data_IF_157866925064
#
_entry.id   IF_157866925064
#
_cell.length_a   1.000
_cell.length_b   1.000
_cell.length_c   1.000
_cell.angle_alpha   90.00
_cell.angle_beta   90.00
_cell.angle_gamma   90.00
#
_symmetry.space_group_name_H-M   'P 1'
#
loop_
_entity.id
_entity.type
_entity.pdbx_description
1 polymer ?
#
# COMPACT_ATOMS: atom_id res chain seq x y z
N UNK A 1 -53.49 -12.02 -17.82
CA UNK A 1 -52.21 -12.33 -18.93
C UNK A 1 -51.31 -11.02 -18.64
N UNK A 2 -51.96 -9.52 -18.35
CA UNK A 2 -50.80 -8.75 -18.02
C UNK A 2 -49.90 -8.51 -16.34
N UNK A 3 -50.84 -9.10 -15.68
CA UNK A 3 -50.29 -8.91 -13.92
C UNK A 3 -49.39 -10.22 -14.04
N UNK A 4 -49.72 -11.22 -14.72
CA UNK A 4 -48.53 -12.76 -14.40
C UNK A 4 -47.48 -12.28 -15.35
N UNK A 5 -47.19 -11.85 -16.73
CA UNK A 5 -45.86 -11.24 -17.20
C UNK A 5 -45.60 -10.07 -16.38
N UNK A 6 -45.97 -9.54 -15.23
CA UNK A 6 -45.23 -8.73 -14.82
C UNK A 6 -44.35 -8.59 -13.71
N UNK A 7 -45.56 -9.90 -13.05
CA UNK A 7 -44.65 -10.34 -11.82
C UNK A 7 -43.87 -11.86 -11.97
N UNK A 8 -43.74 -11.89 -13.20
CA UNK A 8 -42.35 -13.12 -13.95
C UNK A 8 -41.22 -11.88 -14.09
N UNK A 9 -41.64 -11.32 -14.81
CA UNK A 9 -40.38 -10.01 -14.84
C UNK A 9 -40.01 -9.55 -14.01
N UNK A 10 -40.80 -9.18 -12.55
CA UNK A 10 -39.62 -8.97 -10.99
C UNK A 10 -39.14 -9.86 -10.33
N UNK A 11 -39.33 -10.76 -10.64
CA UNK A 11 -39.01 -11.59 -9.91
C UNK A 11 -37.49 -12.20 -10.64
N UNK A 12 -37.65 -12.20 -12.12
CA UNK A 12 -36.25 -12.85 -12.58
C UNK A 12 -35.35 -11.19 -12.69
N UNK A 13 -35.58 -9.99 -12.21
CA UNK A 13 -35.20 -9.26 -11.94
C UNK A 13 -34.22 -9.08 -10.72
N UNK A 14 -35.28 -9.53 -9.46
CA UNK A 14 -34.69 -9.66 -8.23
C UNK A 14 -33.80 -11.04 -8.10
N UNK A 15 -33.74 -12.03 -8.80
CA UNK A 15 -32.67 -13.55 -8.95
C UNK A 15 -31.38 -12.72 -9.64
N UNK A 16 -31.41 -11.48 -10.61
CA UNK A 16 -30.59 -11.24 -11.51
C UNK A 16 -29.62 -10.21 -10.11
N UNK A 17 -30.36 -9.30 -9.61
CA UNK A 17 -29.84 -8.51 -8.51
C UNK A 17 -29.52 -8.81 -7.07
N UNK A 18 -28.99 -10.50 -7.42
CA UNK A 18 -28.36 -11.29 -6.19
C UNK A 18 -27.38 -11.70 -6.27
N UNK A 19 -26.66 -11.49 -7.17
CA UNK A 19 -25.25 -11.67 -7.64
C UNK A 19 -24.53 -10.19 -7.09
N UNK A 20 -24.36 -10.01 -5.94
CA UNK A 20 -22.97 -9.10 -5.08
C UNK A 20 -22.01 -9.72 -5.97
N UNK A 21 -21.15 -9.09 -6.78
CA UNK A 21 -19.53 -9.32 -7.07
C UNK A 21 -18.81 -10.39 -7.25
N UNK A 22 -19.45 -11.55 -7.26
CA UNK A 22 -18.65 -12.69 -7.61
C UNK A 22 -18.53 -13.02 -9.01
N UNK A 23 -17.69 -12.74 -9.62
CA UNK A 23 -16.52 -12.51 -10.69
C UNK A 23 -15.04 -13.07 -10.53
N UNK A 24 -14.95 -13.24 -9.44
CA UNK A 24 -13.91 -13.32 -9.16
C UNK A 24 -13.81 -14.39 -7.94
N UNK A 25 -12.94 -15.77 -8.18
CA UNK A 25 -12.47 -17.07 -7.64
C UNK A 25 -12.20 -16.70 -6.43
N UNK A 26 -12.56 -16.40 -5.01
CA UNK A 26 -11.96 -16.09 -3.92
C UNK A 26 -10.84 -17.22 -3.63
N UNK A 27 -9.69 -16.31 -3.24
CA UNK A 27 -8.32 -17.15 -2.60
C UNK A 27 -9.15 -17.56 -1.24
N UNK A 28 -9.64 -19.19 -1.69
CA UNK A 28 -9.84 -20.10 -0.54
C UNK A 28 -8.19 -20.01 0.45
N UNK A 29 -8.61 -19.94 1.80
CA UNK A 29 -7.26 -20.23 2.74
C UNK A 29 -7.85 -21.45 3.57
N UNK A 30 -6.65 -22.74 4.00
CA UNK A 30 -7.10 -23.31 4.77
C UNK A 30 -7.56 -23.16 6.01
N UNK A 31 -8.51 -23.64 6.88
CA UNK A 31 -9.22 -23.43 8.25
C UNK A 31 -8.93 -24.81 9.22
N UNK A 32 -8.81 -24.25 10.50
CA UNK A 32 -8.25 -25.39 11.51
C UNK A 32 -9.67 -25.91 11.58
N UNK A 33 -9.51 -27.31 12.36
CA UNK A 33 -10.50 -28.47 12.72
C UNK A 33 -10.74 -27.95 13.86
N UNK A 34 -9.85 -27.35 15.10
CA UNK A 34 -9.82 -27.60 16.06
C UNK A 34 -9.32 -26.18 16.14
N UNK A 35 -10.71 -24.81 16.71
CA UNK A 35 -10.23 -23.20 16.81
C UNK A 35 -9.67 -23.33 18.51
N UNK A 36 -10.01 -24.44 19.19
CA UNK A 36 -9.01 -24.32 20.85
C UNK A 36 -7.41 -24.41 20.32
N UNK A 37 -7.47 -24.68 19.54
CA UNK A 37 -5.50 -25.18 18.56
C UNK A 37 -5.29 -25.10 17.87
N UNK A 38 -5.68 -23.63 17.43
CA UNK A 38 -5.37 -22.94 16.02
C UNK A 38 -4.54 -21.40 16.21
N UNK A 39 -3.57 -21.43 15.99
CA UNK A 39 -3.06 -20.07 15.58
C UNK A 39 -3.85 -19.03 14.35
N UNK A 40 -4.13 -18.25 14.96
CA UNK A 40 -4.86 -17.64 13.55
C UNK A 40 -4.32 -16.14 13.33
N UNK A 41 -3.92 -16.31 12.09
CA UNK A 41 -2.98 -14.84 11.40
C UNK A 41 -4.01 -14.08 10.92
N UNK A 42 -4.26 -12.32 11.41
CA UNK A 42 -5.02 -11.91 10.25
C UNK A 42 -3.86 -11.25 9.72
N UNK A 43 -4.63 -11.05 8.31
CA UNK A 43 -4.17 -10.76 6.78
C UNK A 43 -4.82 -9.75 6.01
N UNK A 44 -4.10 -8.91 5.53
CA UNK A 44 -4.88 -7.60 4.77
C UNK A 44 -5.03 -8.69 3.55
N UNK A 45 -6.12 -8.35 2.65
CA UNK A 45 -6.38 -9.20 1.63
C UNK A 45 -5.76 -8.31 0.44
N UNK A 46 -5.28 -8.88 -0.45
CA UNK A 46 -4.46 -8.45 -1.46
C UNK A 46 -5.04 -9.13 -3.20
N UNK A 47 -4.80 -8.31 -4.17
CA UNK A 47 -4.78 -8.87 -5.31
C UNK A 47 -3.81 -9.88 -5.51
N UNK A 48 -2.93 -9.76 -5.07
CA UNK A 48 -1.43 -10.14 -5.66
C UNK A 48 -1.42 -11.72 -5.10
N UNK A 49 -2.25 -12.12 -4.17
CA UNK A 49 -2.23 -13.47 -3.02
C UNK A 49 -2.66 -14.81 -4.18
N UNK A 50 -3.60 -14.24 -5.65
CA UNK A 50 -3.72 -15.42 -6.62
C UNK A 50 -2.30 -15.72 -6.96
N UNK A 51 -1.00 -15.22 -7.07
CA UNK A 51 -0.01 -16.07 -7.40
C UNK A 51 0.23 -16.57 -6.15
N UNK A 52 1.30 -17.71 -6.68
CA UNK A 52 1.62 -18.87 -5.45
C UNK A 52 2.56 -18.24 -4.41
N UNK A 53 3.09 -17.19 -5.02
CA UNK A 53 4.65 -16.92 -4.02
C UNK A 53 4.39 -15.52 -3.42
N UNK A 54 3.24 -15.51 -3.43
CA UNK A 54 2.85 -13.94 -2.54
C UNK A 54 1.30 -14.79 -1.61
N UNK A 55 1.31 -15.96 -2.24
CA UNK A 55 -0.17 -16.52 -1.16
C UNK A 55 -0.08 -16.58 0.43
N UNK A 56 -0.53 -16.10 1.37
CA UNK A 56 -0.25 -16.08 3.05
C UNK A 56 -0.38 -17.51 3.33
N UNK A 57 -1.51 -18.22 2.24
CA UNK A 57 -1.37 -20.02 2.96
C UNK A 57 0.02 -20.38 3.41
N UNK A 58 1.09 -20.10 2.43
CA UNK A 58 2.37 -20.75 2.57
C UNK A 58 3.22 -20.26 3.75
N UNK A 59 3.19 -18.76 4.12
CA UNK A 59 3.75 -18.56 5.82
C UNK A 59 2.48 -19.76 6.55
N UNK A 60 1.36 -19.61 6.84
CA UNK A 60 0.35 -20.67 6.96
C UNK A 60 0.91 -21.96 7.40
N UNK A 61 1.56 -22.85 6.25
CA UNK A 61 1.75 -23.77 6.10
C UNK A 61 3.08 -24.37 7.32
N UNK A 62 4.04 -23.04 6.59
CA UNK A 62 5.47 -23.10 7.34
C UNK A 62 5.34 -23.30 8.68
N UNK A 63 4.65 -22.23 9.17
CA UNK A 63 4.43 -22.17 10.58
C UNK A 63 4.39 -23.55 11.04
N UNK A 64 3.17 -24.10 10.41
CA UNK A 64 2.36 -25.21 11.16
C UNK A 64 3.08 -26.34 11.49
N UNK A 65 3.94 -26.45 10.13
CA UNK A 65 5.59 -27.40 10.15
C UNK A 65 6.25 -27.43 11.25
N UNK A 66 6.59 -26.37 11.22
CA UNK A 66 7.60 -26.01 12.57
C UNK A 66 6.70 -26.05 14.00
N UNK A 67 5.66 -25.73 14.34
CA UNK A 67 4.97 -25.58 15.60
C UNK A 67 4.36 -26.61 16.08
N UNK A 68 3.67 -27.49 14.68
CA UNK A 68 3.65 -28.82 14.68
C UNK A 68 1.38 -28.82 15.51
N UNK A 69 1.21 -27.49 15.03
CA UNK A 69 -0.06 -27.10 15.29
C UNK A 69 -1.02 -26.54 14.34
N UNK A 70 -1.80 -26.36 13.80
CA UNK A 70 -3.09 -25.57 12.87
C UNK A 70 -2.34 -23.59 13.11
N UNK A 71 -2.37 -23.59 12.04
CA UNK A 71 -1.81 -22.24 11.42
C UNK A 71 -3.79 -21.67 9.98
N UNK A 72 -4.32 -20.91 10.83
CA UNK A 72 -5.34 -20.23 9.80
C UNK A 72 -5.16 -18.82 9.36
N UNK A 73 -5.11 -18.44 8.10
CA UNK A 73 -5.19 -17.51 7.58
C UNK A 73 -6.72 -16.49 8.26
N UNK A 74 -6.63 -15.77 8.51
CA UNK A 74 -7.69 -14.59 9.10
C UNK A 74 -7.40 -13.21 8.26
N UNK A 75 -8.49 -13.31 7.15
CA UNK A 75 -8.80 -11.92 5.80
C UNK A 75 -9.23 -10.97 6.59
N UNK A 76 -8.64 -9.66 6.64
CA UNK A 76 -8.92 -8.49 7.17
C UNK A 76 -9.44 -7.68 5.75
N UNK A 77 -9.81 -6.15 5.41
CA UNK A 77 -9.92 -5.54 4.83
C UNK A 77 -8.82 -4.37 5.02
N UNK A 78 -8.11 -4.44 5.83
CA UNK A 78 -6.61 -3.43 6.14
C UNK A 78 -5.95 -3.27 7.64
N UNK A 79 -5.22 -2.44 7.60
CA UNK A 79 -4.70 -2.28 9.04
C UNK A 79 -5.42 -1.88 10.12
N UNK A 80 -6.79 -1.26 10.35
CA UNK A 80 -7.62 -1.11 10.96
C UNK A 80 -8.38 -2.34 11.69
N UNK A 81 -8.92 -3.00 10.40
CA UNK A 81 -9.52 -4.27 10.75
C UNK A 81 -8.42 -5.35 11.07
N UNK A 82 -7.57 -4.93 11.02
CA UNK A 82 -6.28 -6.17 11.69
C UNK A 82 -6.23 -5.80 13.09
N UNK A 83 -6.19 -4.84 13.39
CA UNK A 83 -6.15 -4.45 14.71
C UNK A 83 -7.39 -4.23 15.41
N UNK A 84 -8.54 -4.25 14.86
CA UNK A 84 -10.19 -5.30 15.73
C UNK A 84 -9.73 -6.35 16.02
N UNK A 85 -9.16 -7.20 14.74
CA UNK A 85 -8.99 -8.46 14.85
C UNK A 85 -8.53 -9.21 16.26
N UNK A 86 -7.50 -8.28 16.42
CA UNK A 86 -6.31 -8.74 17.56
C UNK A 86 -7.20 -8.01 18.89
N UNK A 87 -7.65 -6.95 18.68
CA UNK A 87 -8.39 -6.43 20.17
C UNK A 87 -9.64 -7.13 20.67
N UNK A 88 -10.20 -8.08 19.64
CA UNK A 88 -11.36 -8.66 19.97
C UNK A 88 -10.92 -9.91 20.37
N UNK A 89 -9.47 -10.61 19.98
CA UNK A 89 -9.67 -11.93 19.74
C UNK A 89 -9.65 -12.45 18.43
N UNK A 90 -10.29 -12.13 17.75
CA UNK A 90 -10.86 -13.05 16.04
C UNK A 90 -9.08 -13.24 15.58
N UNK A 91 -8.37 -13.01 15.94
CA UNK A 91 -6.86 -13.34 15.44
C UNK A 91 -5.65 -13.14 16.68
N UNK A 92 -4.73 -13.59 16.59
CA UNK A 92 -3.48 -14.10 17.53
C UNK A 92 -2.24 -13.52 16.88
N UNK A 93 -1.93 -13.16 15.85
CA UNK A 93 -1.34 -12.65 14.82
C UNK A 93 -1.38 -11.45 14.10
N UNK A 94 -1.51 -10.29 13.84
CA UNK A 94 -1.19 -9.28 12.85
C UNK A 94 0.09 -9.35 11.82
N UNK A 95 -0.74 -9.66 10.49
CA UNK A 95 0.71 -9.02 9.40
C UNK A 95 0.73 -7.08 9.17
N UNK A 96 1.05 -6.47 9.85
CA UNK A 96 0.88 -4.95 9.63
C UNK A 96 2.21 -4.46 9.04
N UNK A 97 1.96 -3.35 8.44
CA UNK A 97 3.11 -2.45 8.10
C UNK A 97 3.24 -1.40 9.37
N UNK A 98 5.28 -0.95 9.07
CA UNK A 98 5.27 -0.73 10.69
C UNK A 98 4.31 0.74 10.86
N UNK A 99 4.01 1.52 10.48
CA UNK A 99 3.14 2.67 10.26
C UNK A 99 2.26 2.07 11.84
N UNK A 100 1.02 1.38 11.16
CA UNK A 100 0.33 0.61 11.79
C UNK A 100 0.25 -0.26 12.88
N UNK A 101 1.81 -0.64 13.00
CA UNK A 101 2.09 -1.65 13.69
C UNK A 101 2.43 -0.50 15.34
N UNK A 102 3.54 0.51 14.74
CA UNK A 102 3.84 1.33 15.95
C UNK A 102 1.97 1.68 16.62
N UNK A 103 1.35 2.47 15.66
CA UNK A 103 -0.03 2.46 16.37
C UNK A 103 -0.54 1.65 17.28
N UNK A 104 -0.78 0.58 16.43
CA UNK A 104 -0.85 -0.85 17.59
C UNK A 104 -0.29 -0.73 18.72
N UNK A 105 0.54 -0.56 18.76
CA UNK A 105 1.63 -0.76 20.17
C UNK A 105 1.08 -0.15 21.17
N UNK A 106 1.41 1.15 21.07
CA UNK A 106 0.83 2.82 21.38
C UNK A 106 -0.27 2.68 21.81
N UNK A 107 -1.39 2.76 21.12
CA UNK A 107 -3.01 2.62 21.47
C UNK A 107 -3.40 1.49 22.21
N UNK A 108 -3.00 0.07 22.32
CA UNK A 108 -3.61 -1.04 22.13
C UNK A 108 -2.66 -1.94 23.19
N UNK A 109 -1.25 -1.37 23.66
CA UNK A 109 -0.51 -2.51 23.84
C UNK A 109 -0.41 -4.07 23.33
N UNK A 110 -0.02 -3.54 22.29
CA UNK A 110 0.57 -4.87 21.53
C UNK A 110 1.67 -4.85 21.29
N UNK A 111 2.48 -6.10 21.00
CA UNK A 111 4.29 -6.17 20.98
C UNK A 111 4.60 -6.88 19.80
N UNK A 112 5.49 -6.61 19.26
CA UNK A 112 5.88 -6.64 18.45
C UNK A 112 6.53 -8.41 17.90
N UNK A 113 6.01 -9.24 17.65
CA UNK A 113 6.60 -11.01 17.60
C UNK A 113 7.73 -11.12 16.22
N UNK A 114 7.87 -10.07 15.27
CA UNK A 114 8.48 -11.03 14.19
C UNK A 114 8.51 -9.62 13.25
N UNK A 115 9.81 -8.97 12.38
CA UNK A 115 9.98 -8.26 11.10
C UNK A 115 10.29 -9.06 10.21
N UNK A 116 9.33 -8.33 9.05
CA UNK A 116 10.21 -9.29 7.44
C UNK A 116 11.59 -8.93 7.35
N UNK A 117 11.84 -10.09 7.00
CA UNK A 117 13.26 -9.96 6.29
C UNK A 117 13.20 -10.07 4.99
N UNK A 118 13.79 -8.63 4.07
CA UNK A 118 14.18 -8.73 2.91
C UNK A 118 15.34 -9.90 2.17
N UNK A 119 14.78 -10.38 0.59
CA UNK A 119 15.73 -10.99 0.40
C UNK A 119 17.60 -10.96 0.29
N UNK A 120 17.51 -9.70 0.57
CA UNK A 120 19.21 -9.06 0.73
C UNK A 120 19.64 -8.92 1.92
N UNK A 121 18.54 -9.78 3.23
CA UNK A 121 18.89 -9.70 4.31
C UNK A 121 18.62 -8.36 5.30
N UNK A 122 17.53 -7.31 4.74
CA UNK A 122 17.45 -6.23 5.74
C UNK A 122 16.44 -6.45 6.21
N UNK A 123 15.82 -6.42 7.46
CA UNK A 123 14.68 -6.36 7.85
C UNK A 123 14.24 -4.54 7.87
N UNK A 124 14.57 -3.99 7.07
CA UNK A 124 13.82 -2.73 6.98
C UNK A 124 13.68 -2.08 4.99
N UNK A 125 12.74 -1.09 4.92
CA UNK A 125 13.21 -0.71 3.44
C UNK A 125 13.31 0.48 3.29
N UNK A 126 13.81 1.58 2.33
CA UNK A 126 13.49 3.05 2.60
C UNK A 126 12.60 3.28 2.02
N UNK A 127 12.35 4.37 2.51
CA UNK A 127 10.84 5.54 1.72
C UNK A 127 11.45 6.46 0.42
N UNK A 128 10.91 6.47 -0.66
CA UNK A 128 10.98 7.24 -1.66
C UNK A 128 9.95 7.84 -2.23
N UNK A 129 10.59 8.91 -2.66
CA UNK A 129 9.68 9.80 -3.67
C UNK A 129 9.92 9.37 -5.19
N UNK A 130 9.49 8.51 -5.99
CA UNK A 130 9.41 8.01 -7.33
C UNK A 130 8.92 9.35 -8.01
N UNK A 131 9.32 9.77 -9.02
CA UNK A 131 9.07 11.13 -9.99
C UNK A 131 9.58 10.39 -11.47
N UNK A 132 8.84 11.08 -12.55
CA UNK A 132 9.49 11.26 -13.93
C UNK A 132 10.77 11.53 -13.88
N UNK A 133 11.92 11.10 -14.86
CA UNK A 133 12.93 11.53 -14.96
C UNK A 133 13.26 12.99 -15.92
N UNK A 134 12.53 13.01 -16.41
CA UNK A 134 12.35 14.27 -17.01
C UNK A 134 12.11 15.90 -15.86
N UNK A 135 10.85 15.38 -14.87
CA UNK A 135 10.56 16.28 -13.89
C UNK A 135 11.37 17.72 -13.51
N UNK A 136 10.56 18.69 -13.02
CA UNK A 136 11.54 19.51 -12.88
C UNK A 136 12.06 19.27 -11.26
N UNK A 137 11.43 18.32 -10.59
CA UNK A 137 12.09 17.89 -8.94
C UNK A 137 13.49 16.73 -9.74
N UNK A 138 13.23 16.00 -10.49
CA UNK A 138 14.51 15.34 -11.01
C UNK A 138 15.96 15.99 -11.48
N UNK A 139 15.36 16.68 -12.25
CA UNK A 139 16.60 17.65 -12.77
C UNK A 139 17.24 18.87 -11.40
N UNK A 140 16.28 18.93 -10.48
CA UNK A 140 16.84 19.61 -9.61
C UNK A 140 17.40 18.98 -8.82
N UNK A 141 17.27 17.79 -8.22
CA UNK A 141 18.10 16.78 -7.87
C UNK A 141 19.26 16.36 -7.87
N UNK A 142 18.99 16.37 -9.78
CA UNK A 142 20.94 15.83 -9.98
C UNK A 142 21.54 17.37 -10.45
N UNK A 143 21.16 18.64 -10.32
CA UNK A 143 21.64 19.11 -10.21
C UNK A 143 22.18 19.80 -8.61
N UNK A 144 21.83 18.95 -7.28
CA UNK A 144 22.24 19.34 -6.08
C UNK A 144 21.70 20.67 -5.56
N UNK A 145 20.20 20.66 -6.62
CA UNK A 145 19.41 21.92 -5.92
C UNK A 145 18.37 21.07 -4.87
N UNK A 146 17.19 21.82 -3.95
CA UNK A 146 16.29 21.30 -3.32
C UNK A 146 15.28 20.59 -4.22
N UNK A 147 15.07 19.57 -4.62
CA UNK A 147 14.07 18.76 -5.24
C UNK A 147 12.66 18.78 -4.56
N UNK A 148 12.25 19.05 -3.16
CA UNK A 148 11.63 19.18 -2.26
C UNK A 148 10.65 20.55 -2.21
N UNK A 149 11.53 21.16 -2.34
CA UNK A 149 10.64 23.02 -2.65
C UNK A 149 9.74 22.34 -3.79
N UNK A 150 9.93 21.57 -5.13
CA UNK A 150 9.00 21.91 -6.30
C UNK A 150 8.00 20.92 -6.13
N UNK A 151 7.82 19.79 -4.87
CA UNK A 151 6.90 19.45 -4.56
C UNK A 151 5.55 19.84 -4.63
N UNK A 152 5.28 20.93 -4.03
CA UNK A 152 4.27 21.80 -3.29
C UNK A 152 3.23 22.23 -4.74
N UNK A 153 1.71 22.12 -5.00
CA UNK A 153 1.00 22.07 -6.10
C UNK A 153 1.55 20.50 -6.90
N UNK A 154 2.47 19.76 -6.73
CA UNK A 154 1.93 18.28 -7.37
C UNK A 154 0.71 17.36 -7.15
N UNK A 155 0.99 16.46 -7.92
CA UNK A 155 -0.22 15.21 -7.76
C UNK A 155 0.98 14.02 -6.93
N UNK A 156 0.27 14.14 -5.71
CA UNK A 156 1.13 12.73 -5.12
C UNK A 156 0.31 11.88 -4.78
N UNK A 157 0.75 10.10 -5.18
CA UNK A 157 0.49 9.16 -5.19
C UNK A 157 0.67 8.28 -3.73
N UNK A 158 -0.09 8.12 -3.25
CA UNK A 158 0.40 7.67 -1.84
C UNK A 158 -0.30 5.83 -1.53
N UNK A 159 0.67 5.08 -0.88
CA UNK A 159 0.51 3.86 -0.24
C UNK A 159 -1.28 3.92 -0.08
N UNK A 160 -1.49 4.02 1.04
CA UNK A 160 -2.65 3.93 2.20
C UNK A 160 -2.48 5.65 3.06
N UNK A 161 -3.33 5.36 3.84
CA UNK A 161 -3.30 6.88 5.00
C UNK A 161 -2.45 6.31 6.24
N UNK A 162 -2.17 5.62 6.19
CA UNK A 162 -1.30 4.73 7.75
C UNK A 162 0.18 4.46 6.65
N UNK A 163 0.25 4.46 5.56
CA UNK A 163 1.61 3.35 5.07
C UNK A 163 2.71 4.41 6.19
N UNK A 164 3.68 3.42 5.93
CA UNK A 164 5.12 3.84 6.21
C UNK A 164 5.67 4.95 5.33
N UNK A 165 6.01 4.30 4.62
CA UNK A 165 6.93 4.45 2.94
C UNK A 165 6.15 5.34 2.54
N UNK A 166 4.90 5.18 1.98
CA UNK A 166 4.19 6.53 1.50
C UNK A 166 3.21 7.27 2.08
N UNK A 167 3.13 7.47 3.22
CA UNK A 167 2.25 8.67 3.91
C UNK A 167 3.47 8.80 5.40
N UNK A 168 3.60 8.39 6.46
CA UNK A 168 4.19 8.60 7.32
C UNK A 168 5.39 9.06 7.60
N UNK A 169 6.31 8.57 6.62
CA UNK A 169 7.86 8.66 6.72
C UNK A 169 8.02 10.27 5.83
N UNK A 170 7.43 10.08 4.54
CA UNK A 170 7.57 11.21 3.90
C UNK A 170 6.82 12.75 4.27
N UNK A 171 5.62 12.65 4.67
CA UNK A 171 5.04 13.17 4.96
C UNK A 171 5.29 14.12 6.53
N UNK A 172 6.14 13.34 7.32
CA UNK A 172 6.59 13.41 8.90
C UNK A 172 7.55 14.38 8.91
N UNK A 173 8.71 13.74 7.68
CA UNK A 173 9.76 14.66 6.96
C UNK A 173 9.67 16.08 6.66
N UNK A 174 9.10 15.54 5.67
CA UNK A 174 8.60 16.85 4.93
C UNK A 174 7.66 18.31 5.92
N UNK A 175 7.14 17.63 6.95
CA UNK A 175 6.58 18.43 8.16
C UNK A 175 7.77 19.48 8.88
N UNK A 176 9.12 18.20 9.16
CA UNK A 176 9.90 18.39 10.21
C UNK A 176 10.61 19.78 9.32
N UNK A 177 11.58 19.74 8.28
CA UNK A 177 11.98 20.24 7.47
C UNK A 177 11.36 21.47 6.85
N UNK A 178 9.99 21.68 7.04
CA UNK A 178 9.18 23.01 7.16
C UNK A 178 8.86 22.99 5.30
N UNK A 179 8.38 21.86 4.74
CA UNK A 179 7.81 22.18 3.02
C UNK A 179 6.99 21.92 3.58
N UNK A 180 5.99 21.23 4.62
CA UNK A 180 4.34 21.18 4.64
C UNK A 180 4.15 21.51 6.03
N UNK A 181 2.77 22.46 5.75
CA UNK A 181 1.90 22.91 7.00
C UNK A 181 1.19 21.94 7.58
N UNK A 182 0.78 22.01 8.85
CA UNK A 182 0.11 20.86 9.05
C UNK A 182 -1.38 21.21 8.84
N UNK A 183 -2.35 21.51 8.61
CA UNK A 183 -4.03 22.18 8.36
C UNK A 183 -4.93 21.21 9.27
N UNK A 184 -5.96 21.54 9.81
CA UNK A 184 -6.65 21.29 10.79
C UNK A 184 -6.58 21.32 12.30
N UNK A 185 -7.22 19.74 12.96
CA UNK A 185 -6.45 19.60 13.98
C UNK A 185 -6.15 18.18 14.05
N UNK A 186 -4.38 18.50 14.93
CA UNK A 186 -4.24 17.10 14.81
C UNK A 186 -4.23 15.65 15.70
N UNK A 187 -5.60 15.78 16.34
CA UNK A 187 -6.01 14.95 16.63
C UNK A 187 -6.85 14.43 15.77
N UNK A 188 -7.19 14.77 14.67
CA UNK A 188 -8.28 14.41 13.55
C UNK A 188 -7.16 13.90 12.37
N UNK A 189 -8.04 12.33 11.94
CA UNK A 189 -7.57 12.24 11.02
C UNK A 189 -7.72 12.46 9.79
N UNK A 190 -8.89 13.40 9.40
CA UNK A 190 -9.10 14.30 8.23
C UNK A 190 -8.18 15.42 8.16
N UNK A 191 -7.07 15.54 8.90
CA UNK A 191 -6.06 16.66 9.18
C UNK A 191 -5.25 16.18 7.98
N UNK A 192 -4.71 14.88 8.54
CA UNK A 192 -3.84 13.70 7.08
C UNK A 192 -4.08 14.57 5.88
N UNK A 193 -5.35 14.32 5.77
CA UNK A 193 -5.89 14.60 3.88
C UNK A 193 -5.62 16.05 3.69
N UNK A 194 -6.69 16.55 4.46
CA UNK A 194 -6.15 18.12 4.40
C UNK A 194 -4.92 18.93 4.28
N UNK A 195 -4.08 18.40 4.77
CA UNK A 195 -2.60 18.67 5.14
C UNK A 195 -1.98 18.32 3.42
N UNK A 196 -2.52 17.35 3.10
CA UNK A 196 -1.32 16.28 1.67
C UNK A 196 -2.22 17.41 0.51
N UNK A 197 -3.36 17.14 0.64
CA UNK A 197 -4.29 18.07 -0.55
C UNK A 197 -3.84 19.75 -0.45
N UNK A 198 -3.66 19.98 0.61
CA UNK A 198 -3.25 21.44 0.32
C UNK A 198 -1.85 21.66 0.27
N UNK A 199 -1.17 21.13 0.34
CA UNK A 199 0.20 21.32 -0.05
C UNK A 199 0.79 20.48 -1.66
N UNK A 200 0.35 19.33 -1.78
CA UNK A 200 0.22 18.89 -3.14
C UNK A 200 -0.68 19.15 -4.46
N UNK A 201 -1.66 18.70 -3.99
CA UNK A 201 -3.00 18.61 -4.89
C UNK A 201 -4.15 18.27 -4.03
N UNK A 202 -5.51 18.82 -4.70
CA UNK A 202 -6.90 17.93 -4.03
C UNK A 202 -7.17 16.78 -4.97
N UNK A 203 -6.30 16.30 -6.21
CA UNK A 203 -6.10 15.13 -6.84
C UNK A 203 -5.37 14.48 -6.32
N UNK A 204 -4.76 14.46 -5.03
CA UNK A 204 -3.83 13.85 -4.56
C UNK A 204 -4.27 12.31 -4.19
N UNK A 205 -3.71 11.22 -4.64
CA UNK A 205 -4.72 9.89 -4.52
C UNK A 205 -4.07 8.95 -3.03
N UNK A 206 -4.98 9.22 -1.95
CA UNK A 206 -4.60 8.78 -0.49
C UNK A 206 -5.85 7.49 -0.78
N UNK A 207 -5.56 6.52 -1.44
CA UNK A 207 -6.58 4.83 -1.51
C UNK A 207 -6.53 4.43 -0.18
N UNK A 208 -7.89 4.03 0.18
CA UNK A 208 -8.44 2.99 0.97
C UNK A 208 -8.44 1.53 0.18
N UNK A 209 -8.60 0.64 0.89
CA UNK A 209 -8.91 -0.68 0.49
C UNK A 209 -9.01 -1.13 0.22
N UNK A 210 -8.92 -1.79 -1.26
CA UNK A 210 -9.32 -2.65 -2.04
C UNK A 210 -9.57 -1.21 -3.70
N UNK A 211 -8.91 -0.43 -3.26
CA UNK A 211 -9.17 0.99 -4.17
C UNK A 211 -7.92 0.52 -5.36
N UNK A 212 -7.82 0.70 -6.82
CA UNK A 212 -7.06 0.80 -7.78
C UNK A 212 -5.62 0.92 -7.25
N UNK A 213 -5.65 2.15 -7.02
CA UNK A 213 -4.20 2.93 -6.63
C UNK A 213 -3.63 2.46 -5.01
N UNK A 214 -4.61 1.39 -4.88
CA UNK A 214 -3.75 1.13 -3.31
C UNK A 214 -2.39 0.60 -3.28
N UNK A 215 -1.53 0.65 -2.07
CA UNK A 215 -0.30 -0.08 -2.02
C UNK A 215 1.09 0.25 -2.89
N UNK A 216 2.37 -0.41 -2.85
CA UNK A 216 3.51 -0.19 -3.77
C UNK A 216 3.07 -0.55 -5.20
N UNK A 217 2.31 -1.11 -5.26
CA UNK A 217 2.12 -1.20 -6.81
C UNK A 217 1.07 0.09 -7.41
N UNK A 218 0.22 0.01 -6.39
CA UNK A 218 -1.05 0.95 -6.90
C UNK A 218 -0.78 2.61 -6.71
N UNK A 219 0.28 3.05 -5.75
CA UNK A 219 1.36 3.97 -5.64
C UNK A 219 2.15 4.00 -7.01
N UNK A 220 2.92 3.34 -7.29
CA UNK A 220 3.24 3.52 -8.57
C UNK A 220 2.44 3.18 -9.82
N UNK A 221 1.64 2.76 -9.92
CA UNK A 221 0.56 2.46 -11.20
C UNK A 221 0.03 4.09 -11.15
N UNK A 222 -0.78 5.03 -9.68
CA UNK A 222 -0.79 6.30 -10.31
C UNK A 222 0.01 7.29 -11.05
N UNK A 223 1.63 7.02 -10.65
CA UNK A 223 2.48 7.85 -10.93
C UNK A 223 2.35 7.27 -12.62
N UNK A 224 2.44 6.21 -13.03
CA UNK A 224 2.68 5.52 -14.48
C UNK A 224 1.64 5.86 -15.35
N UNK A 225 0.27 5.85 -15.21
CA UNK A 225 -1.08 6.27 -15.81
C UNK A 225 -1.36 7.87 -15.73
N UNK A 226 -0.80 8.81 -14.70
CA UNK A 226 -0.51 10.15 -14.95
C UNK A 226 -1.84 10.32 -15.62
N UNK A 227 -2.98 9.77 -14.92
CA UNK A 227 -4.49 10.33 -15.84
C UNK A 227 -4.85 11.53 -15.82
N UNK A 228 -4.41 12.38 -15.03
CA UNK A 228 -5.20 14.25 -14.72
C UNK A 228 -4.23 15.19 -15.29
N UNK A 229 -2.88 14.57 -15.52
CA UNK A 229 -1.86 15.77 -16.16
C UNK A 229 -0.75 14.99 -16.87
N UNK A 230 0.54 15.34 -16.78
CA UNK A 230 1.79 14.69 -17.06
C UNK A 230 2.51 14.32 -16.38
N UNK A 231 3.38 13.08 -17.01
CA UNK A 231 3.81 12.14 -15.83
C UNK A 231 4.83 12.90 -15.06
N UNK A 232 5.42 14.27 -15.23
CA UNK A 232 6.03 14.96 -14.64
C UNK A 232 5.52 15.37 -13.58
N UNK A 233 4.87 15.71 -13.72
CA UNK A 233 3.81 16.67 -12.37
C UNK A 233 3.39 15.51 -11.23
N UNK A 234 3.57 13.99 -11.07
CA UNK A 234 3.44 13.15 -10.31
C UNK A 234 4.69 12.82 -9.87
N UNK A 235 4.25 12.50 -8.13
CA UNK A 235 4.69 11.80 -7.70
C UNK A 235 4.50 10.33 -7.01
N UNK A 236 5.32 9.50 -6.60
CA UNK A 236 4.66 8.32 -6.27
C UNK A 236 5.68 8.07 -4.97
N UNK A 237 4.96 8.49 -3.78
CA UNK A 237 5.61 7.93 -1.87
C UNK A 237 5.47 6.11 -1.96
N UNK A 238 6.51 5.75 -2.26
CA UNK A 238 6.74 4.21 -1.87
C UNK A 238 8.08 3.12 -1.78
N UNK A 239 8.21 2.57 -1.57
CA UNK A 239 9.74 1.71 -1.35
C UNK A 239 10.66 1.81 -2.46
N UNK A 240 12.12 1.42 -1.73
CA UNK A 240 13.19 1.63 -2.75
C UNK A 240 12.83 0.21 -4.05
N UNK A 241 12.12 -0.68 -3.43
CA UNK A 241 12.36 -1.79 -4.52
C UNK A 241 11.13 -2.12 -5.33
N UNK A 242 10.36 -0.87 -5.16
CA UNK A 242 9.15 -0.60 -5.73
C UNK A 242 8.82 -0.68 -7.09
N UNK A 243 9.96 -0.16 -7.94
CA UNK A 243 10.19 -0.26 -9.42
C UNK A 243 10.98 -1.36 -9.99
N UNK A 244 11.98 -1.75 -9.21
CA UNK A 244 12.30 -3.14 -9.83
C UNK A 244 10.80 -4.17 -9.40
N UNK A 245 10.85 -4.19 -8.20
CA UNK A 245 9.75 -5.36 -7.76
C UNK A 245 8.45 -5.30 -8.92
N UNK A 246 7.86 -4.32 -9.43
CA UNK A 246 6.53 -4.69 -10.54
C UNK A 246 6.83 -3.43 -12.22
N UNK A 247 8.03 -3.07 -12.38
CA UNK A 247 8.47 -2.48 -13.30
C UNK A 247 9.54 -3.33 -13.77
N UNK A 248 10.47 -4.14 -13.17
CA UNK A 248 11.54 -4.62 -13.76
C UNK A 248 11.98 -5.88 -14.59
N UNK A 249 12.17 -7.07 -14.48
CA UNK A 249 11.81 -8.06 -15.66
C UNK A 249 10.71 -8.81 -15.67
N UNK A 250 9.84 -8.70 -14.88
CA UNK A 250 8.40 -8.85 -15.36
C UNK A 250 7.56 -8.20 -15.19
N UNK A 251 7.47 -7.17 -15.87
CA UNK A 251 6.44 -5.62 -15.81
C UNK A 251 5.28 -5.89 -15.36
N UNK A 252 4.25 -5.02 -14.18
CA UNK A 252 2.95 -5.43 -14.51
C UNK A 252 2.42 -4.15 -15.96
N UNK A 253 1.42 -4.51 -16.53
CA UNK A 253 1.10 -4.45 -17.90
C UNK A 253 0.75 -2.92 -18.08
N UNK A 254 0.41 -2.08 -16.53
CA UNK A 254 0.10 -0.94 -16.91
C UNK A 254 1.70 0.24 -16.61
N UNK A 255 2.87 -0.52 -16.43
CA UNK A 255 4.53 0.24 -16.44
C UNK A 255 4.82 1.26 -17.17
N UNK A 256 4.29 0.69 -18.68
CA UNK A 256 4.49 1.25 -19.62
C UNK A 256 4.32 1.85 -20.81
N UNK A 257 3.59 2.91 -20.26
CA UNK A 257 2.10 3.25 -20.82
C UNK A 257 2.11 4.44 -20.80
N UNK A 258 1.82 5.19 -22.10
CA UNK A 258 1.93 6.99 -22.23
C UNK A 258 3.45 7.57 -21.95
N UNK A 259 3.87 8.39 -21.00
CA UNK A 259 5.18 8.83 -20.78
C UNK A 259 6.06 7.68 -20.64
N UNK A 260 6.02 6.83 -19.58
CA UNK A 260 6.86 5.87 -19.42
C UNK A 260 7.08 5.13 -20.73
N UNK A 261 8.58 4.67 -20.97
CA UNK A 261 8.56 3.96 -22.24
C UNK A 261 9.79 2.81 -21.31
N UNK A 262 10.50 2.46 -20.33
CA UNK A 262 11.35 1.76 -19.45
C UNK A 262 11.56 2.39 -17.48
N UNK A 263 12.00 1.04 -17.16
CA UNK A 263 12.57 1.94 -15.83
C UNK A 263 13.63 2.83 -15.66
N UNK A 264 14.26 3.05 -16.88
CA UNK A 264 15.06 4.55 -16.30
C UNK A 264 13.93 5.66 -16.73
N UNK A 265 13.16 6.08 -16.49
CA UNK A 265 11.92 6.80 -16.83
C UNK A 265 11.50 7.28 -15.37
N UNK A 266 11.60 6.08 -14.73
CA UNK A 266 11.24 6.20 -13.05
C UNK A 266 12.93 6.64 -12.31
N UNK A 267 12.77 7.66 -11.38
CA UNK A 267 13.55 8.31 -10.75
C UNK A 267 13.44 8.54 -9.44
N UNK A 268 14.47 8.15 -8.59
CA UNK A 268 14.65 8.07 -7.03
C UNK A 268 14.79 9.27 -6.33
N UNK A 269 14.20 10.57 -6.14
CA UNK A 269 14.66 11.46 -5.26
C UNK A 269 15.70 11.19 -4.10
N UNK A 270 16.52 12.05 -4.63
CA UNK A 270 17.70 11.68 -3.63
C UNK A 270 18.74 10.20 -4.01
N UNK A 271 18.83 10.21 -5.03
CA UNK A 271 19.60 8.83 -6.39
C UNK A 271 20.14 7.93 -4.97
N UNK A 272 20.68 7.22 -5.80
CA UNK A 272 21.07 5.95 -5.70
C UNK A 272 22.49 6.00 -4.29
N UNK A 273 22.52 5.96 -3.79
CA UNK A 273 24.27 5.97 -2.92
C UNK A 273 24.99 4.72 -3.65
N UNK A 274 26.29 5.21 -4.29
CA UNK A 274 27.16 4.80 -4.89
C UNK A 274 27.87 3.62 -4.46
N UNK A 275 27.69 3.58 -3.04
CA UNK A 275 28.77 2.48 -2.49
C UNK A 275 27.57 2.05 -1.72
N UNK A 276 26.27 2.07 -1.57
CA UNK A 276 25.65 1.07 -0.41
C UNK A 276 24.32 0.25 -1.62
N UNK A 277 23.93 1.22 -2.78
CA UNK A 277 22.83 1.02 -3.64
C UNK A 277 21.85 1.35 -3.00
N UNK A 278 21.72 2.02 -1.87
CA UNK A 278 20.76 2.25 -1.23
C UNK A 278 19.95 3.87 -1.38
N UNK A 279 18.63 3.90 -1.47
CA UNK A 279 18.03 5.57 -1.97
C UNK A 279 17.91 5.51 -0.08
N UNK A 280 18.34 7.07 0.32
CA UNK A 280 18.21 7.21 1.69
C UNK A 280 17.77 8.72 1.41
N UNK A 281 16.24 8.61 1.46
CA UNK A 281 15.47 10.27 1.23
C UNK A 281 14.56 10.54 2.15
N UNK A 282 13.57 9.54 2.50
CA UNK A 282 13.07 9.71 4.19
C UNK A 282 12.95 8.70 4.47
N UNK A 283 14.27 8.07 5.09
CA UNK A 283 13.96 7.21 6.00
C UNK A 283 13.69 5.78 5.95
N UNK A 284 13.80 5.19 7.23
CA UNK A 284 14.38 3.80 6.79
C UNK A 284 12.61 2.93 7.56
N UNK A 285 11.49 1.97 7.56
CA UNK A 285 10.61 1.31 7.69
C UNK A 285 11.11 -0.03 7.92
N UNK A 286 10.59 -0.58 9.00
CA UNK A 286 10.92 -2.29 8.78
C UNK A 286 10.08 -2.87 8.05
#
# INVERSE_FOLDING_TARGET
MKATKVAIFTTLLIVLGSIPGCIFDPVEFDKCEDEDNCLTIAFETKEEYKNSDENPQKLANRLEELMGMEVEIYTVSGPAATIAALEYGNADIGFLDGGAAWLSIETRGFEIAAAEQKGDGRPYYNAVAWVHTDSDMANADRAGEDPYALMAGKISCHTSPLGSSGMLLPMGWMISEGYVQVIGDVNNMDSLYDTVRAHFSEDSSIPDSGTLYRGYGGSLRCLAEHTLGDATDYISFAKDPTVPDYCGDDPRSWCFEGDFDSTDDFYPLGGYNETTGEINSFGKAP
#
